data_IF_358250647745
#
_entry.id   IF_358250647745
#
_cell.length_a   1.000
_cell.length_b   1.000
_cell.length_c   1.000
_cell.angle_alpha   90.00
_cell.angle_beta   90.00
_cell.angle_gamma   90.00
#
_symmetry.space_group_name_H-M   'P 1'
#
loop_
_entity.id
_entity.type
_entity.pdbx_description
1 polymer ?
#
# COMPACT_ATOMS: atom_id res chain seq x y z
N UNK A 1 -3.53 -9.85 5.92
CA UNK A 1 -1.44 -9.29 5.72
C UNK A 1 -1.38 -7.74 5.97
N UNK A 2 -0.03 -7.91 6.94
CA UNK A 2 0.70 -6.59 7.09
C UNK A 2 1.85 -6.43 6.28
N UNK A 3 1.97 -5.28 6.51
CA UNK A 3 2.99 -4.77 5.16
C UNK A 3 3.68 -3.85 5.96
N UNK A 4 5.04 -3.85 6.21
CA UNK A 4 6.12 -2.85 6.84
C UNK A 4 6.66 -1.95 5.58
N UNK A 5 6.42 -0.62 5.75
CA UNK A 5 7.35 0.14 5.17
C UNK A 5 8.93 0.90 5.52
N UNK A 6 9.95 0.99 4.54
CA UNK A 6 11.02 1.39 4.90
C UNK A 6 11.39 2.76 5.84
N UNK A 7 9.95 3.88 5.32
CA UNK A 7 9.68 4.84 5.87
C UNK A 7 8.47 5.35 5.90
N UNK A 8 7.42 5.90 6.80
CA UNK A 8 6.13 6.04 6.92
C UNK A 8 5.95 7.11 5.97
N UNK A 9 4.75 7.07 5.59
CA UNK A 9 4.17 7.68 4.56
C UNK A 9 2.42 8.18 5.26
N UNK A 10 2.03 9.12 4.59
CA UNK A 10 1.03 9.73 4.23
C UNK A 10 -0.18 8.51 3.92
N UNK A 11 -1.30 8.21 4.50
CA UNK A 11 -2.06 7.10 3.68
C UNK A 11 -3.48 7.09 4.64
N UNK A 12 -4.50 6.44 4.21
CA UNK A 12 -6.10 6.58 4.45
C UNK A 12 -6.23 4.93 4.21
N UNK A 13 -7.15 4.81 5.31
CA UNK A 13 -8.01 3.38 5.08
C UNK A 13 -8.66 3.89 3.59
N UNK A 14 -8.96 2.65 2.46
CA UNK A 14 -9.31 2.44 1.03
C UNK A 14 -10.68 3.22 1.14
N UNK A 15 -11.51 3.12 2.34
CA UNK A 15 -13.12 3.02 3.03
C UNK A 15 -12.95 4.76 2.59
N UNK A 16 -12.37 5.07 3.21
CA UNK A 16 -12.60 6.94 3.65
C UNK A 16 -11.53 7.48 2.39
N UNK A 17 -10.68 7.22 1.82
CA UNK A 17 -9.72 7.79 0.83
C UNK A 17 -9.20 6.85 -0.26
N UNK A 18 -10.32 6.43 -1.56
CA UNK A 18 -9.56 5.70 -2.43
C UNK A 18 -8.64 5.91 -2.82
N UNK A 19 -8.00 7.32 -3.10
CA UNK A 19 -6.60 7.71 -3.79
C UNK A 19 -5.49 7.31 -3.27
N UNK A 20 -5.32 7.75 -1.66
CA UNK A 20 -4.56 7.27 -1.22
C UNK A 20 -4.23 5.67 0.01
N UNK A 21 -5.56 5.10 -0.16
CA UNK A 21 -5.53 4.30 0.79
C UNK A 21 -5.15 2.68 -0.88
N UNK A 22 -5.47 3.57 -2.04
CA UNK A 22 -4.76 2.10 -2.60
C UNK A 22 -3.28 1.95 -3.22
N UNK A 23 -2.65 1.26 -3.21
CA UNK A 23 -1.13 0.90 -3.69
C UNK A 23 -1.25 -0.57 -4.76
N UNK A 24 -0.18 -0.24 -5.52
CA UNK A 24 0.47 -1.58 -5.79
C UNK A 24 1.71 -2.45 -5.35
N UNK A 25 2.11 -3.41 -5.42
CA UNK A 25 3.31 -3.95 -5.34
C UNK A 25 4.29 -4.06 -6.25
N UNK A 26 5.22 -3.37 -6.68
CA UNK A 26 6.42 -4.03 -7.98
C UNK A 26 6.77 -4.20 -7.16
N UNK A 27 7.58 -5.75 -7.79
CA UNK A 27 8.99 -6.59 -8.22
C UNK A 27 10.17 -5.64 -8.35
N UNK A 28 10.68 -5.00 -7.50
CA UNK A 28 12.00 -4.61 -7.82
C UNK A 28 13.56 -5.46 -8.51
N UNK A 29 13.23 -6.56 -8.86
CA UNK A 29 14.31 -6.93 -9.81
C UNK A 29 13.75 -7.10 -11.19
N UNK A 30 12.16 -7.46 -11.54
CA UNK A 30 11.60 -7.24 -12.59
C UNK A 30 10.58 -6.15 -13.22
N UNK A 31 10.57 -5.46 -12.67
CA UNK A 31 9.90 -4.31 -12.19
C UNK A 31 8.20 -4.32 -12.83
N UNK A 32 7.86 -5.76 -12.72
CA UNK A 32 6.62 -5.90 -12.82
C UNK A 32 5.16 -5.65 -11.56
N UNK A 33 4.38 -5.14 -11.65
CA UNK A 33 3.15 -5.17 -11.14
C UNK A 33 2.62 -6.52 -10.22
N UNK A 34 2.86 -6.63 -9.40
CA UNK A 34 2.95 -8.05 -8.87
C UNK A 34 1.89 -8.30 -8.02
N UNK A 35 1.45 -6.85 -7.25
CA UNK A 35 -0.18 -7.04 -7.03
C UNK A 35 -0.75 -5.88 -6.99
N UNK A 36 -1.94 -5.77 -6.73
CA UNK A 36 -2.77 -4.20 -5.99
C UNK A 36 -3.35 -4.75 -4.84
N UNK A 37 -3.01 -3.62 -4.00
CA UNK A 37 -3.88 -3.51 -2.62
C UNK A 37 -4.61 -2.43 -2.06
N UNK A 38 -5.50 -2.57 -1.27
CA UNK A 38 -6.01 -1.43 -0.17
C UNK A 38 -6.11 -1.49 1.17
N UNK A 39 -5.43 -0.36 1.38
CA UNK A 39 -5.48 -0.14 3.05
C UNK A 39 -6.78 -0.57 3.63
N UNK A 40 -6.94 -1.25 4.57
CA UNK A 40 -7.83 -1.71 6.09
C UNK A 40 -7.58 -0.95 7.14
N UNK A 41 -6.23 -1.24 7.52
CA UNK A 41 -5.90 -0.72 8.72
C UNK A 41 -4.46 -0.32 8.34
N UNK A 42 -4.09 0.72 9.75
CA UNK A 42 -2.55 0.71 9.68
C UNK A 42 -2.73 1.34 10.97
N UNK A 43 -1.05 1.35 11.51
CA UNK A 43 -0.43 1.87 12.42
C UNK A 43 0.82 2.35 12.10
N UNK A 44 1.24 3.88 13.39
CA UNK A 44 2.57 4.44 13.18
C UNK A 44 3.39 3.40 13.54
#
# INVERSE_FOLDING_TARGET
VALTLQKPIVCDAYEVHPGTGAFVLIDEATHHTVAAGMIRAYSA
#
